data_IF_327430526346
#
_entry.id   IF_327430526346
#
_cell.length_a   1.000
_cell.length_b   1.000
_cell.length_c   1.000
_cell.angle_alpha   90.00
_cell.angle_beta   90.00
_cell.angle_gamma   90.00
#
_symmetry.space_group_name_H-M   'P 1'
#
loop_
_entity.id
_entity.type
_entity.pdbx_description
1 polymer ?
#
# COMPACT_ATOMS: atom_id res chain seq x y z
N UNK A 1 4.73 53.04 -21.31
CA UNK A 1 4.55 51.62 -20.91
C UNK A 1 5.60 51.57 -21.06
N UNK A 2 6.14 50.98 -18.99
CA UNK A 2 7.12 50.29 -18.69
C UNK A 2 7.05 48.99 -20.08
N UNK A 3 8.75 49.08 -20.75
CA UNK A 3 9.27 48.00 -22.05
C UNK A 3 9.46 47.47 -20.95
N UNK A 4 9.30 45.77 -20.32
CA UNK A 4 10.11 44.82 -20.36
C UNK A 4 11.34 44.68 -21.20
N UNK A 5 12.57 44.23 -20.75
CA UNK A 5 13.27 44.40 -21.88
C UNK A 5 13.54 42.61 -22.74
N UNK A 6 13.22 42.94 -23.96
CA UNK A 6 13.12 41.47 -24.76
C UNK A 6 13.36 40.66 -24.61
N UNK A 7 14.80 40.65 -24.07
CA UNK A 7 16.00 39.30 -23.63
C UNK A 7 14.93 39.04 -22.09
N UNK A 8 14.76 39.77 -21.45
CA UNK A 8 14.07 39.40 -20.15
C UNK A 8 13.01 38.53 -20.28
N UNK A 9 11.65 38.80 -21.51
CA UNK A 9 10.98 38.09 -22.00
C UNK A 9 11.47 37.06 -22.88
N UNK A 10 12.24 36.29 -23.37
CA UNK A 10 12.52 35.39 -24.16
C UNK A 10 13.38 34.51 -22.96
N UNK A 11 13.71 34.57 -21.94
CA UNK A 11 14.71 34.51 -20.94
C UNK A 11 12.95 33.50 -19.97
N UNK A 12 12.84 34.31 -19.81
CA UNK A 12 10.90 34.24 -18.70
C UNK A 12 10.52 32.63 -19.62
N UNK A 13 10.17 32.92 -21.15
CA UNK A 13 9.21 32.19 -21.84
C UNK A 13 10.19 30.66 -21.84
N UNK A 14 11.32 30.74 -22.11
CA UNK A 14 12.37 29.60 -22.05
C UNK A 14 12.32 28.78 -20.89
N UNK A 15 12.78 29.48 -19.62
CA UNK A 15 12.10 28.60 -18.55
C UNK A 15 10.94 28.23 -17.85
N UNK A 16 10.35 28.97 -18.49
CA UNK A 16 8.70 28.44 -17.89
C UNK A 16 8.47 27.02 -18.57
N UNK A 17 8.30 26.28 -17.03
CA UNK A 17 7.69 24.79 -17.16
C UNK A 17 6.26 24.70 -16.70
N UNK A 18 5.65 23.83 -17.78
CA UNK A 18 4.18 24.20 -17.78
C UNK A 18 3.64 23.72 -16.48
N UNK A 19 4.63 22.34 -16.11
CA UNK A 19 3.75 21.66 -14.69
C UNK A 19 3.94 22.52 -13.42
N UNK A 20 5.08 23.28 -13.24
CA UNK A 20 5.26 23.72 -12.31
C UNK A 20 4.24 25.13 -12.66
N UNK A 21 3.84 25.84 -13.59
CA UNK A 21 2.90 27.08 -13.12
C UNK A 21 1.91 26.68 -13.26
N UNK A 22 1.23 25.43 -13.86
CA UNK A 22 -0.02 24.62 -13.42
C UNK A 22 -0.35 24.75 -12.15
N UNK A 23 1.04 23.71 -11.66
CA UNK A 23 0.90 22.94 -10.83
C UNK A 23 -0.06 24.01 -9.44
N UNK A 24 0.86 25.46 -9.44
CA UNK A 24 0.55 26.68 -9.18
C UNK A 24 -0.48 26.43 -8.33
N UNK A 25 -1.23 26.45 -9.31
CA UNK A 25 -2.98 27.08 -9.37
C UNK A 25 -3.78 25.72 -9.07
N UNK A 26 -3.64 24.25 -9.76
CA UNK A 26 -4.20 23.06 -9.16
C UNK A 26 -3.52 21.68 -8.93
N UNK A 27 -3.87 21.21 -8.46
CA UNK A 27 -3.53 19.44 -7.67
C UNK A 27 -2.89 19.03 -9.22
N UNK A 28 -2.17 18.52 -9.13
CA UNK A 28 -1.31 17.49 -10.55
C UNK A 28 -0.90 16.28 -9.95
N UNK A 29 -1.44 15.07 -10.55
CA UNK A 29 -1.24 13.17 -10.21
C UNK A 29 -0.20 13.05 -11.36
N UNK A 30 0.99 12.82 -10.89
CA UNK A 30 2.00 12.12 -12.04
C UNK A 30 1.28 11.08 -12.35
N UNK A 31 1.02 10.69 -13.78
CA UNK A 31 1.00 9.64 -14.69
C UNK A 31 1.54 8.70 -15.16
N UNK A 32 2.94 7.95 -15.58
CA UNK A 32 4.02 7.58 -15.89
C UNK A 32 4.52 9.30 -16.52
N UNK A 33 4.44 9.69 -18.15
CA UNK A 33 5.42 10.54 -19.15
C UNK A 33 4.21 11.47 -18.59
N UNK A 34 3.29 12.06 -17.66
CA UNK A 34 2.11 13.24 -18.02
C UNK A 34 1.40 13.35 -16.82
N UNK A 35 1.00 14.49 -16.64
CA UNK A 35 0.27 14.86 -15.25
C UNK A 35 -0.78 15.10 -15.60
N UNK A 36 -2.21 14.46 -14.15
CA UNK A 36 -3.44 14.60 -14.32
C UNK A 36 -3.92 15.58 -13.33
N UNK A 37 -5.02 16.24 -13.50
CA UNK A 37 -5.72 17.20 -12.95
C UNK A 37 -7.54 17.52 -13.20
N UNK A 38 -8.20 18.26 -12.12
CA UNK A 38 -9.12 18.51 -12.38
C UNK A 38 -8.94 19.72 -13.53
N UNK A 39 -9.74 19.92 -14.25
CA UNK A 39 -9.71 20.92 -15.21
C UNK A 39 -10.02 22.31 -14.65
N UNK A 40 -9.18 23.26 -14.66
CA UNK A 40 -10.16 24.81 -13.85
C UNK A 40 -11.05 25.68 -15.14
N UNK A 41 -11.02 25.27 -16.46
CA UNK A 41 -12.26 25.97 -17.13
C UNK A 41 -13.18 26.03 -17.40
N UNK A 42 -13.24 24.52 -16.66
CA UNK A 42 -14.97 24.46 -16.24
C UNK A 42 -15.45 23.60 -15.15
N UNK A 43 -16.45 23.65 -14.78
CA UNK A 43 -16.56 22.89 -13.38
C UNK A 43 -16.31 20.71 -13.72
N UNK A 44 -15.22 20.76 -13.63
CA UNK A 44 -14.49 19.11 -13.90
C UNK A 44 -14.77 18.07 -12.82
N UNK A 45 -15.58 17.14 -12.48
CA UNK A 45 -15.34 15.98 -11.76
C UNK A 45 -14.63 15.08 -12.35
N UNK A 46 -13.81 14.71 -13.56
CA UNK A 46 -13.21 13.36 -14.05
C UNK A 46 -11.31 13.86 -13.74
N UNK A 47 -10.62 13.53 -12.93
CA UNK A 47 -8.88 13.80 -13.07
C UNK A 47 -8.27 13.14 -14.45
N UNK A 48 -9.15 12.47 -15.28
CA UNK A 48 -8.31 11.89 -16.41
C UNK A 48 -8.98 12.96 -17.83
N UNK A 49 -9.17 14.21 -17.50
CA UNK A 49 -9.78 14.96 -18.54
C UNK A 49 -8.59 16.53 -18.69
N UNK A 50 -7.91 16.54 -17.72
CA UNK A 50 -7.13 17.34 -17.99
C UNK A 50 -6.03 17.07 -17.98
N UNK A 51 -4.80 16.85 -18.92
CA UNK A 51 -3.41 16.39 -19.36
C UNK A 51 -2.78 17.53 -19.38
N UNK A 52 -1.74 17.39 -18.37
CA UNK A 52 -0.23 18.49 -18.62
C UNK A 52 0.73 17.66 -19.56
N UNK A 53 1.37 18.18 -20.20
CA UNK A 53 2.74 16.97 -20.96
C UNK A 53 3.85 17.76 -21.19
N UNK A 54 4.92 17.63 -20.16
CA UNK A 54 5.95 17.89 -19.68
C UNK A 54 6.84 18.28 -20.82
N UNK A 55 7.03 17.30 -21.74
CA UNK A 55 7.99 17.34 -22.96
C UNK A 55 7.56 17.95 -24.13
N UNK A 56 6.29 18.21 -23.97
CA UNK A 56 5.42 19.04 -25.31
C UNK A 56 5.15 20.62 -24.78
N UNK A 57 5.31 20.91 -23.20
CA UNK A 57 5.33 22.37 -22.09
C UNK A 57 4.28 22.54 -22.76
N UNK A 58 2.93 22.24 -22.64
CA UNK A 58 2.07 22.46 -22.65
C UNK A 58 0.37 21.77 -22.25
N UNK A 59 -0.65 21.82 -22.18
CA UNK A 59 -1.92 20.98 -21.47
C UNK A 59 -3.04 21.17 -22.75
N UNK A 60 -3.75 20.20 -22.41
CA UNK A 60 -5.16 20.14 -22.99
C UNK A 60 -6.48 19.17 -22.02
N UNK A 61 -7.43 20.10 -22.30
CA UNK A 61 -8.49 18.87 -21.89
C UNK A 61 -9.07 18.59 -22.77
N UNK A 62 -9.80 17.56 -22.46
CA UNK A 62 -10.32 16.67 -23.41
C UNK A 62 -11.89 16.68 -23.80
N UNK A 63 -12.56 17.26 -21.97
CA UNK A 63 -13.91 17.33 -22.05
C UNK A 63 -14.70 18.97 -22.52
N UNK A 64 -14.12 20.00 -22.40
CA UNK A 64 -13.97 21.44 -22.81
C UNK A 64 -12.91 21.87 -24.08
N UNK A 65 -12.03 21.09 -24.24
CA UNK A 65 -11.23 21.30 -25.30
C UNK A 65 -9.81 22.66 -25.16
N UNK A 66 -10.23 23.22 -23.72
CA UNK A 66 -9.12 24.06 -23.43
C UNK A 66 -7.44 23.27 -23.66
N UNK A 67 -6.66 24.23 -24.68
CA UNK A 67 -5.08 23.86 -24.50
C UNK A 67 -4.39 24.95 -24.86
N UNK A 68 -3.18 24.74 -24.16
CA UNK A 68 -2.01 26.25 -24.53
C UNK A 68 -0.85 26.19 -23.60
N UNK A 69 0.34 26.40 -23.57
CA UNK A 69 1.53 26.66 -23.21
C UNK A 69 0.91 27.51 -21.64
N UNK A 70 2.24 27.74 -21.10
CA UNK A 70 2.12 28.44 -19.69
C UNK A 70 1.67 29.73 -19.48
N UNK A 71 2.32 30.45 -20.70
CA UNK A 71 1.76 31.84 -20.91
C UNK A 71 0.02 31.94 -21.30
N UNK A 72 -0.42 30.77 -21.79
CA UNK A 72 -1.70 31.10 -22.30
C UNK A 72 -2.57 30.43 -21.12
N UNK A 73 -2.19 29.51 -20.29
CA UNK A 73 -2.97 28.91 -19.29
C UNK A 73 -3.10 30.17 -18.19
N UNK A 74 -2.31 31.16 -17.58
CA UNK A 74 -2.58 32.40 -16.80
C UNK A 74 -2.97 33.11 -18.00
N UNK A 75 -3.05 33.63 -19.05
CA UNK A 75 -4.30 34.55 -19.58
C UNK A 75 -5.68 33.68 -19.71
N UNK A 76 -6.14 32.44 -20.11
CA UNK A 76 -6.94 32.20 -20.02
C UNK A 76 -7.48 32.22 -18.42
N UNK A 77 -6.81 31.37 -17.62
CA UNK A 77 -7.48 30.65 -16.40
C UNK A 77 -7.09 32.08 -15.67
N UNK A 78 -6.33 32.87 -15.47
CA UNK A 78 -5.92 34.27 -14.33
C UNK A 78 -6.64 35.34 -15.13
N UNK A 79 -7.00 35.81 -16.14
CA UNK A 79 -7.70 36.69 -17.28
C UNK A 79 -6.36 37.93 -16.93
N UNK A 80 -5.32 37.64 -17.17
CA UNK A 80 -4.21 38.40 -17.72
C UNK A 80 -3.88 38.52 -19.02
N UNK A 81 -3.29 39.49 -19.34
CA UNK A 81 -2.52 39.80 -20.63
C UNK A 81 -1.50 39.42 -20.55
N UNK A 82 -0.78 39.62 -21.69
CA UNK A 82 0.63 39.03 -21.78
C UNK A 82 1.38 39.41 -21.55
N UNK A 83 1.29 40.76 -20.67
CA UNK A 83 2.52 41.18 -19.89
C UNK A 83 2.42 40.99 -18.32
N UNK A 84 1.58 41.27 -18.07
CA UNK A 84 0.86 40.22 -16.59
C UNK A 84 1.69 39.09 -16.38
N UNK A 85 1.21 38.14 -17.63
CA UNK A 85 1.32 36.62 -17.47
C UNK A 85 3.14 36.61 -17.36
N UNK A 86 3.91 37.55 -18.40
CA UNK A 86 5.35 37.66 -18.46
C UNK A 86 5.59 38.05 -16.75
N UNK A 87 5.31 39.26 -15.96
CA UNK A 87 5.47 39.81 -14.92
C UNK A 87 5.26 38.38 -13.63
N UNK A 88 3.66 37.76 -13.94
CA UNK A 88 4.02 36.25 -12.81
C UNK A 88 4.83 35.63 -12.92
N UNK A 89 5.21 34.91 -14.16
CA UNK A 89 6.16 33.99 -14.38
C UNK A 89 7.96 34.62 -13.90
N UNK A 90 8.22 35.59 -14.49
CA UNK A 90 9.24 36.60 -13.60
C UNK A 90 9.79 36.39 -12.31
N UNK A 91 8.54 36.92 -11.59
CA UNK A 91 8.33 36.71 -10.25
C UNK A 91 8.40 35.06 -9.65
N UNK A 92 8.02 34.40 -10.52
CA UNK A 92 7.68 32.93 -9.65
C UNK A 92 9.24 32.81 -9.98
N UNK A 93 9.68 33.04 -11.60
CA UNK A 93 11.00 31.99 -11.79
C UNK A 93 12.39 32.47 -11.07
N UNK A 94 12.16 33.93 -10.55
CA UNK A 94 12.81 34.85 -9.64
C UNK A 94 14.04 35.62 -11.29
N UNK A 95 13.11 36.21 -11.96
CA UNK A 95 13.58 36.85 -13.24
C UNK A 95 13.47 37.99 -12.95
N UNK A 96 14.40 38.82 -12.77
CA UNK A 96 14.26 40.23 -12.67
C UNK A 96 13.28 40.78 -14.33
N UNK A 97 12.30 41.84 -13.58
CA UNK A 97 11.21 42.55 -14.07
C UNK A 97 10.81 43.38 -14.21
N UNK A 98 9.79 44.09 -14.42
CA UNK A 98 9.87 45.84 -14.25
C UNK A 98 9.24 45.65 -12.84
N UNK A 99 9.40 47.49 -11.59
CA UNK A 99 9.15 47.06 -10.71
C UNK A 99 7.09 47.04 -10.57
N UNK A 100 6.88 47.08 -11.59
CA UNK A 100 4.75 47.46 -11.46
C UNK A 100 4.61 45.44 -10.74
N UNK A 101 3.74 46.12 -9.22
CA UNK A 101 2.58 44.50 -8.91
C UNK A 101 1.98 44.09 -10.13
N UNK A 102 2.06 42.72 -9.80
CA UNK A 102 1.05 41.96 -10.30
C UNK A 102 -0.19 41.87 -9.75
N UNK A 103 -1.35 42.74 -10.02
CA UNK A 103 -2.13 42.62 -9.66
C UNK A 103 -3.03 41.21 -9.51
N UNK A 104 -2.74 40.13 -9.38
CA UNK A 104 -2.79 39.23 -9.47
C UNK A 104 -2.95 38.01 -7.60
N UNK A 105 -4.21 37.97 -7.03
CA UNK A 105 -3.74 36.99 -6.17
C UNK A 105 -4.74 35.17 -7.04
N UNK A 106 -3.48 34.69 -6.50
CA UNK A 106 -3.73 33.19 -7.07
C UNK A 106 -4.96 32.18 -5.86
N UNK A 107 -5.95 31.92 -6.70
CA UNK A 107 -6.96 31.52 -5.33
C UNK A 107 -6.02 29.99 -4.76
N UNK A 108 -6.89 30.18 -3.51
CA UNK A 108 -6.12 28.91 -2.84
C UNK A 108 -6.63 27.66 -3.16
N UNK A 109 -5.66 27.08 -3.17
CA UNK A 109 -5.24 25.79 -3.90
C UNK A 109 -6.01 25.11 -2.90
N UNK A 110 -7.42 24.68 -3.18
CA UNK A 110 -8.45 23.58 -2.41
C UNK A 110 -7.63 22.28 -2.56
N UNK A 111 -7.13 21.89 -1.95
CA UNK A 111 -6.32 20.74 -1.53
C UNK A 111 -7.89 19.33 -1.61
N UNK A 112 -7.80 18.57 -2.91
CA UNK A 112 -8.69 17.70 -3.08
C UNK A 112 -9.16 16.61 -2.06
N UNK A 113 -10.23 17.52 -1.54
CA UNK A 113 -10.42 16.14 -0.51
C UNK A 113 -10.20 14.74 -0.66
N UNK A 114 -9.56 14.02 0.50
CA UNK A 114 -9.10 12.99 0.85
C UNK A 114 -10.17 11.77 0.41
N UNK A 115 -9.92 11.32 -0.22
CA UNK A 115 -10.69 9.89 -0.70
C UNK A 115 -11.29 8.63 0.68
N UNK A 116 -12.60 8.85 0.28
CA UNK A 116 -12.95 8.06 1.79
C UNK A 116 -12.09 6.75 1.94
N UNK A 117 -11.58 6.37 2.92
CA UNK A 117 -10.87 4.94 2.87
C UNK A 117 -11.89 3.74 2.57
N UNK A 118 -11.34 2.83 1.45
CA UNK A 118 -12.28 1.43 1.34
C UNK A 118 -12.24 0.47 2.52
N UNK A 119 -13.56 0.13 3.38
CA UNK A 119 -13.72 -0.38 4.31
C UNK A 119 -14.85 -1.82 3.96
N UNK A 120 -13.92 -2.84 4.13
CA UNK A 120 -15.80 -4.19 3.39
C UNK A 120 -16.32 -4.47 4.90
N UNK A 121 -17.54 -4.61 4.86
CA UNK A 121 -18.27 -5.29 6.00
C UNK A 121 -17.68 -6.60 6.52
N UNK A 122 -17.75 -6.45 7.99
CA UNK A 122 -17.43 -7.39 8.96
C UNK A 122 -17.80 -8.76 8.24
N UNK A 123 -19.01 -9.00 7.74
CA UNK A 123 -20.06 -10.30 8.11
C UNK A 123 -19.51 -11.06 6.61
N UNK A 124 -18.20 -10.19 5.55
CA UNK A 124 -17.67 -11.11 5.11
C UNK A 124 -16.60 -11.79 5.75
N UNK A 125 -15.91 -11.23 6.59
CA UNK A 125 -15.36 -12.02 7.66
C UNK A 125 -15.38 -12.95 8.12
N UNK A 126 -16.48 -12.76 8.98
CA UNK A 126 -17.28 -13.49 9.75
C UNK A 126 -17.86 -14.80 8.85
N UNK A 127 -18.54 -15.12 7.80
CA UNK A 127 -18.98 -16.04 6.99
C UNK A 127 -18.25 -16.80 6.54
N UNK A 128 -16.92 -16.42 6.39
CA UNK A 128 -15.74 -17.23 5.65
C UNK A 128 -14.52 -17.60 6.78
N UNK A 129 -15.57 -18.01 7.59
CA UNK A 129 -14.31 -18.57 9.08
C UNK A 129 -14.62 -20.22 9.25
N UNK A 130 -15.15 -20.65 8.31
CA UNK A 130 -15.30 -22.20 8.17
C UNK A 130 -13.70 -23.03 7.62
N UNK A 131 -13.13 -23.89 8.16
CA UNK A 131 -11.77 -23.89 7.37
C UNK A 131 -11.53 -25.48 7.51
N UNK A 132 -12.95 -26.40 7.78
CA UNK A 132 -12.80 -27.29 7.48
C UNK A 132 -12.46 -28.13 6.31
N UNK A 133 -12.43 -27.61 5.31
CA UNK A 133 -11.93 -27.95 4.17
C UNK A 133 -10.91 -27.00 3.36
N UNK A 134 -10.41 -26.11 4.67
CA UNK A 134 -9.65 -25.27 3.86
C UNK A 134 -8.01 -26.51 3.96
N UNK A 135 -7.33 -26.19 2.70
CA UNK A 135 -5.90 -27.22 2.36
C UNK A 135 -4.79 -26.56 3.58
N UNK A 136 -4.89 -25.19 3.60
CA UNK A 136 -3.44 -24.41 4.62
C UNK A 136 -3.85 -25.21 6.40
N UNK A 137 -4.93 -24.52 6.58
CA UNK A 137 -5.63 -25.16 7.75
C UNK A 137 -5.29 -26.96 8.09
N UNK A 138 -5.77 -27.58 7.22
CA UNK A 138 -5.58 -28.71 7.59
C UNK A 138 -4.18 -29.34 7.44
N UNK A 139 -3.27 -28.27 6.39
CA UNK A 139 -1.77 -28.88 6.66
C UNK A 139 -1.33 -28.35 7.78
N UNK A 140 -1.33 -27.00 8.36
CA UNK A 140 -1.11 -26.87 9.87
C UNK A 140 -1.34 -27.75 11.08
N UNK A 141 -2.63 -27.98 10.73
CA UNK A 141 -3.08 -29.60 11.87
C UNK A 141 -1.73 -30.98 11.49
N UNK A 142 -1.46 -31.12 10.33
CA UNK A 142 -0.81 -32.12 10.06
C UNK A 142 0.25 -32.52 10.51
N UNK A 143 1.17 -31.13 10.87
CA UNK A 143 2.72 -30.77 11.55
C UNK A 143 2.99 -31.41 13.02
N UNK A 144 4.05 -31.87 12.81
CA UNK A 144 4.16 -32.11 14.05
C UNK A 144 4.58 -32.01 15.46
N UNK A 145 3.38 -30.83 15.85
CA UNK A 145 3.44 -29.88 17.10
C UNK A 145 2.86 -30.93 18.32
N UNK A 146 3.25 -30.52 19.50
CA UNK A 146 3.46 -31.05 20.64
C UNK A 146 2.16 -30.38 21.42
N UNK A 147 2.10 -31.12 22.37
CA UNK A 147 0.90 -30.90 22.89
C UNK A 147 -0.05 -28.84 23.05
N UNK A 148 0.89 -28.40 23.72
CA UNK A 148 0.70 -27.11 23.88
C UNK A 148 0.43 -26.12 22.34
N UNK A 149 1.43 -26.52 21.83
CA UNK A 149 1.46 -25.88 20.31
C UNK A 149 -0.16 -26.32 19.52
N UNK A 150 -0.45 -27.63 19.42
CA UNK A 150 -1.72 -28.27 19.11
C UNK A 150 -2.96 -27.74 19.70
N UNK A 151 -2.87 -27.50 20.92
CA UNK A 151 -4.24 -26.35 21.55
C UNK A 151 -4.62 -25.33 21.31
N UNK A 152 -3.10 -24.67 20.49
CA UNK A 152 -2.84 -23.15 19.86
C UNK A 152 -3.43 -23.11 18.78
N UNK A 153 -3.02 -24.26 17.48
CA UNK A 153 -3.91 -24.03 16.53
C UNK A 153 -4.76 -23.49 16.15
N UNK A 154 -6.01 -23.88 16.68
CA UNK A 154 -7.52 -23.63 16.57
C UNK A 154 -7.50 -21.91 16.82
N UNK A 155 -6.79 -21.68 18.19
CA UNK A 155 -7.16 -20.29 19.05
C UNK A 155 -6.27 -19.37 18.25
N UNK A 156 -5.10 -19.69 17.19
CA UNK A 156 -4.57 -18.89 16.62
C UNK A 156 -5.34 -18.48 14.91
N UNK A 157 -6.04 -19.87 14.75
CA UNK A 157 -6.66 -19.12 13.27
C UNK A 157 -8.19 -18.37 13.41
N UNK A 158 -8.69 -18.65 15.10
CA UNK A 158 -9.54 -17.97 15.12
C UNK A 158 -9.23 -16.50 15.34
N UNK A 159 -7.99 -16.37 15.94
CA UNK A 159 -8.05 -14.43 16.53
C UNK A 159 -7.22 -14.14 15.28
N UNK A 160 -6.74 -14.66 14.59
CA UNK A 160 -6.29 -14.00 12.79
C UNK A 160 -7.48 -14.31 12.55
N UNK A 161 -8.67 -14.49 12.48
CA UNK A 161 -9.73 -14.68 11.37
C UNK A 161 -9.04 -15.44 9.93
N UNK A 162 -8.48 -16.29 10.32
CA UNK A 162 -8.10 -16.78 8.78
C UNK A 162 -9.07 -17.30 8.41
N UNK A 163 -9.45 -17.03 7.10
CA UNK A 163 -10.62 -17.14 6.55
C UNK A 163 -10.65 -18.74 5.15
N UNK A 164 -11.23 -18.86 4.47
CA UNK A 164 -11.65 -19.59 3.66
C UNK A 164 -12.98 -19.37 2.62
N UNK A 165 -12.48 -19.30 1.26
CA UNK A 165 -13.20 -19.11 0.03
C UNK A 165 -13.44 -20.12 -0.95
N UNK A 166 -14.20 -20.90 -1.77
CA UNK A 166 -14.22 -21.36 -2.54
C UNK A 166 -14.83 -21.10 -3.80
N UNK A 167 -14.05 -20.74 -4.89
CA UNK A 167 -14.78 -20.07 -6.13
C UNK A 167 -14.95 -20.78 -7.23
N UNK A 168 -15.78 -21.39 -8.14
CA UNK A 168 -16.53 -22.38 -8.98
C UNK A 168 -16.31 -21.21 -10.35
N UNK A 169 -15.27 -21.77 -11.25
CA UNK A 169 -15.06 -21.06 -12.84
C UNK A 169 -15.06 -22.12 -13.46
N UNK A 170 -16.15 -22.55 -14.86
CA UNK A 170 -15.99 -23.09 -15.74
C UNK A 170 -16.33 -24.82 -15.27
N UNK A 171 -16.67 -24.91 -14.00
CA UNK A 171 -17.31 -26.09 -13.62
C UNK A 171 -16.48 -26.57 -12.79
N UNK A 172 -14.84 -25.54 -12.65
CA UNK A 172 -13.62 -26.27 -11.82
C UNK A 172 -14.07 -25.35 -10.10
N UNK A 173 -13.60 -26.13 -9.66
CA UNK A 173 -13.45 -25.46 -7.87
C UNK A 173 -12.06 -25.09 -7.66
N UNK A 174 -12.26 -24.00 -6.79
CA UNK A 174 -10.70 -23.24 -6.41
C UNK A 174 -10.89 -22.59 -4.59
N UNK A 175 -10.13 -23.75 -4.31
CA UNK A 175 -9.98 -23.58 -3.29
C UNK A 175 -9.10 -22.62 -2.53
N UNK A 176 -9.08 -21.16 -1.68
CA UNK A 176 -8.51 -20.20 -0.85
C UNK A 176 -8.79 -19.79 0.41
N UNK A 177 -7.40 -20.01 0.93
CA UNK A 177 -7.14 -19.40 2.25
C UNK A 177 -7.32 -17.71 1.93
N UNK A 178 -8.28 -17.43 2.91
CA UNK A 178 -8.09 -15.14 3.45
C UNK A 178 -7.30 -15.23 4.39
N UNK A 179 -6.22 -14.29 3.99
CA UNK A 179 -5.74 -13.57 5.30
C UNK A 179 -6.17 -12.14 5.12
N UNK A 180 -7.02 -11.73 5.74
CA UNK A 180 -7.73 -10.52 6.18
C UNK A 180 -6.61 -9.72 6.82
N UNK A 181 -6.47 -8.25 6.08
CA UNK A 181 -5.85 -7.31 6.36
C UNK A 181 -6.81 -6.28 7.02
N UNK A 182 -7.43 -6.50 8.45
CA UNK A 182 -7.84 -5.17 9.68
C UNK A 182 -6.89 -4.77 10.20
N UNK A 183 -7.21 -3.50 10.46
CA UNK A 183 -6.41 -2.25 10.72
C UNK A 183 -6.56 -2.03 12.51
N UNK A 184 -5.82 -1.54 12.88
CA UNK A 184 -6.07 -1.28 14.67
C UNK A 184 -7.36 -0.36 15.04
N UNK A 185 -8.14 0.04 13.93
CA UNK A 185 -10.00 0.56 13.99
C UNK A 185 -10.32 -0.40 13.90
N UNK A 186 -10.22 -2.02 14.09
CA UNK A 186 -11.40 -3.03 13.38
C UNK A 186 -11.92 -2.36 12.39
N UNK A 187 -11.29 -2.23 11.16
CA UNK A 187 -11.85 -2.07 9.77
C UNK A 187 -11.41 -2.93 9.13
N UNK A 188 -11.82 -3.37 8.01
CA UNK A 188 -11.39 -4.46 7.09
C UNK A 188 -10.95 -3.96 6.08
N UNK A 189 -10.08 -4.00 5.66
CA UNK A 189 -9.44 -3.00 4.17
C UNK A 189 -9.81 -3.91 3.13
N UNK A 190 -9.12 -5.50 3.13
CA UNK A 190 -9.51 -6.30 2.42
C UNK A 190 -8.91 -8.05 3.25
N UNK A 191 -9.12 -8.45 2.03
CA UNK A 191 -8.37 -10.45 2.53
C UNK A 191 -7.78 -10.41 0.85
N UNK A 192 -6.20 -10.65 1.28
CA UNK A 192 -5.41 -11.92 0.65
C UNK A 192 -6.03 -13.34 0.45
N UNK A 193 -6.05 -13.64 -0.69
CA UNK A 193 -6.67 -14.76 -1.02
C UNK A 193 -5.22 -15.68 -1.43
N UNK A 194 -5.27 -17.03 -1.05
CA UNK A 194 -3.36 -17.84 -0.96
C UNK A 194 -4.25 -19.20 -1.86
N UNK A 195 -3.81 -19.65 -2.64
CA UNK A 195 -3.64 -21.45 -2.67
C UNK A 195 -2.40 -22.30 -2.03
N UNK A 196 -2.82 -23.16 -1.77
CA UNK A 196 -1.72 -24.12 -0.97
C UNK A 196 -1.90 -25.46 -2.09
N UNK A 197 -0.76 -26.50 -1.46
CA UNK A 197 -0.99 -27.51 -1.79
C UNK A 197 -1.18 -28.32 -0.27
N UNK A 198 -1.21 -29.58 -0.44
CA UNK A 198 -1.21 -30.69 1.10
C UNK A 198 -0.11 -30.45 1.74
N UNK A 199 1.16 -30.55 0.73
CA UNK A 199 2.46 -30.33 1.48
C UNK A 199 2.98 -28.82 2.11
N UNK A 200 1.74 -27.83 2.15
CA UNK A 200 1.84 -26.47 2.51
C UNK A 200 2.59 -25.35 2.01
N UNK A 201 3.32 -25.83 0.46
CA UNK A 201 3.52 -24.88 -0.42
C UNK A 201 2.33 -23.92 -1.13
N UNK A 202 2.82 -22.60 -1.43
CA UNK A 202 1.71 -21.76 -2.04
C UNK A 202 1.92 -22.39 -3.32
N UNK A 203 0.80 -22.41 -3.96
CA UNK A 203 0.93 -22.87 -5.48
C UNK A 203 1.22 -21.50 -6.35
N UNK A 204 1.88 -22.06 -7.37
CA UNK A 204 2.63 -20.75 -8.42
C UNK A 204 1.77 -20.85 -9.95
N UNK A 205 1.99 -19.86 -10.67
CA UNK A 205 1.32 -19.58 -12.02
C UNK A 205 1.40 -20.98 -12.19
N UNK A 206 2.96 -21.94 -12.29
CA UNK A 206 2.71 -22.99 -13.41
C UNK A 206 1.94 -24.08 -12.45
N UNK A 207 1.52 -24.32 -11.42
CA UNK A 207 0.70 -25.07 -10.93
C UNK A 207 -0.96 -24.96 -11.25
N UNK A 208 -1.10 -23.58 -11.75
CA UNK A 208 -2.25 -23.49 -11.82
C UNK A 208 -2.80 -21.93 -12.44
N UNK A 209 -3.83 -21.85 -13.21
CA UNK A 209 -3.93 -20.05 -13.54
C UNK A 209 -4.35 -19.33 -12.80
N UNK A 210 -4.38 -19.70 -11.92
CA UNK A 210 -5.40 -18.69 -10.57
C UNK A 210 -5.02 -19.54 -9.30
N UNK A 211 -4.15 -18.60 -8.82
CA UNK A 211 -2.98 -19.11 -7.56
C UNK A 211 -3.27 -17.73 -6.58
N UNK A 212 -3.46 -16.67 -6.47
CA UNK A 212 -3.92 -15.53 -5.22
C UNK A 212 -5.11 -14.66 -6.06
N UNK A 213 -5.60 -13.78 -5.16
CA UNK A 213 -6.40 -12.75 -5.07
C UNK A 213 -6.76 -11.86 -4.42
N UNK A 214 -7.26 -10.84 -4.47
CA UNK A 214 -8.18 -9.85 -3.34
C UNK A 214 -9.15 -9.81 -3.46
N UNK A 215 -9.74 -10.13 -2.22
CA UNK A 215 -11.00 -9.91 -1.65
C UNK A 215 -11.90 -8.76 -2.45
N UNK A 216 -11.52 -7.64 -2.25
CA UNK A 216 -11.94 -6.55 -2.63
C UNK A 216 -12.18 -7.28 -4.60
N UNK A 217 -11.14 -7.12 -5.16
CA UNK A 217 -10.83 -7.43 -6.70
C UNK A 217 -12.09 -7.93 -7.20
N UNK A 218 -12.40 -8.96 -6.55
CA UNK A 218 -13.66 -10.25 -6.53
C UNK A 218 -15.01 -8.90 -6.14
N UNK A 219 -14.61 -8.78 -4.75
CA UNK A 219 -16.26 -7.55 -4.62
C UNK A 219 -16.70 -6.49 -5.66
N UNK A 220 -15.46 -6.29 -6.31
CA UNK A 220 -15.62 -5.24 -6.75
C UNK A 220 -16.09 -5.40 -8.51
N UNK A 221 -15.77 -6.25 -8.78
CA UNK A 221 -16.40 -7.74 -10.08
C UNK A 221 -17.72 -7.96 -9.69
N UNK A 222 -18.52 -7.68 -8.60
CA UNK A 222 -19.87 -8.34 -8.35
C UNK A 222 -20.76 -7.52 -8.44
N UNK A 223 -21.42 -7.36 -10.30
CA UNK A 223 -22.64 -6.34 -9.99
C UNK A 223 -23.55 -6.09 -9.17
N UNK A 224 -23.99 -7.00 -8.05
CA UNK A 224 -24.88 -6.57 -7.18
C UNK A 224 -24.12 -5.97 -6.46
N UNK A 225 -22.61 -5.42 -5.87
CA UNK A 225 -22.17 -4.98 -4.90
C UNK A 225 -22.43 -3.09 -5.22
N UNK A 226 -23.13 -2.68 -5.73
CA UNK A 226 -22.75 -1.34 -6.75
C UNK A 226 -22.30 -0.15 -5.26
N UNK A 227 -21.94 -0.54 -3.63
CA UNK A 227 -21.50 0.22 -3.08
C UNK A 227 -20.63 0.72 -3.17
N UNK A 228 -19.48 0.33 -4.21
CA UNK A 228 -18.00 0.19 -4.20
C UNK A 228 -17.38 0.97 -5.18
N UNK A 229 -16.90 2.07 -5.57
CA UNK A 229 -16.50 2.34 -6.46
C UNK A 229 -15.32 2.83 -6.27
N UNK A 230 -13.80 1.96 -7.32
CA UNK A 230 -12.69 2.01 -6.72
C UNK A 230 -12.00 3.77 -7.15
N UNK A 231 -12.86 4.38 -7.89
CA UNK A 231 -12.37 5.65 -8.77
C UNK A 231 -12.44 7.01 -7.33
N UNK A 232 -13.21 6.52 -6.26
CA UNK A 232 -14.19 7.15 -5.23
C UNK A 232 -13.61 6.58 -3.60
N UNK A 233 -12.85 5.81 -3.86
CA UNK A 233 -12.50 5.18 -2.35
C UNK A 233 -10.67 5.12 -2.45
N UNK A 234 -10.28 5.63 -1.27
CA UNK A 234 -8.54 5.33 -1.28
C UNK A 234 -8.80 3.71 -0.84
N UNK A 235 -7.32 2.89 -1.58
CA UNK A 235 -7.16 1.43 -0.72
C UNK A 235 -6.23 1.45 -0.07
N UNK A 236 -5.95 1.49 1.23
CA UNK A 236 -4.73 1.33 1.95
C UNK A 236 -4.79 0.15 2.89
N UNK A 237 -3.42 -0.89 2.26
CA UNK A 237 -3.16 -2.16 2.72
C UNK A 237 -2.95 -1.54 4.48
N UNK A 238 -3.52 -2.78 5.64
CA UNK A 238 -2.41 -2.89 6.69
C UNK A 238 -2.18 -4.31 7.09
N UNK A 239 -1.16 -4.49 8.42
CA UNK A 239 -0.61 -5.66 8.54
C UNK A 239 -1.48 -6.98 8.48
N UNK A 240 -1.16 -8.04 8.05
CA UNK A 240 -1.69 -9.16 8.65
C UNK A 240 -2.21 -9.17 10.20
N UNK A 241 -3.05 -9.66 10.90
CA UNK A 241 -2.72 -9.43 12.27
C UNK A 241 -2.58 -7.87 13.26
N UNK A 242 -3.11 -7.06 12.29
CA UNK A 242 -3.02 -5.75 13.50
C UNK A 242 -4.16 -5.18 13.86
N UNK A 243 -5.37 -6.37 13.45
CA UNK A 243 -6.40 -5.93 14.71
C UNK A 243 -6.07 -6.57 16.36
N UNK A 244 -4.95 -7.53 16.49
CA UNK A 244 -4.68 -7.88 17.42
C UNK A 244 -4.24 -6.83 18.76
N UNK A 245 -3.89 -5.46 18.01
CA UNK A 245 -3.09 -4.41 18.83
C UNK A 245 -4.09 -4.08 19.99
N UNK A 246 -5.39 -4.21 19.99
CA UNK A 246 -6.39 -3.44 20.82
C UNK A 246 -6.42 -4.72 22.17
N UNK A 247 -6.62 -5.82 21.43
CA UNK A 247 -6.32 -7.42 22.62
C UNK A 247 -5.31 -6.84 23.67
N UNK A 248 -3.68 -7.02 22.93
CA UNK A 248 -3.12 -7.10 23.64
C UNK A 248 -2.34 -6.21 23.49
N UNK A 249 -2.41 -4.78 24.64
CA UNK A 249 -2.01 -3.60 24.53
C UNK A 249 -0.25 -3.44 24.96
N UNK A 250 -0.21 -4.49 25.65
CA UNK A 250 1.45 -4.56 26.23
C UNK A 250 2.52 -5.75 25.45
N UNK A 251 2.03 -6.24 24.54
CA UNK A 251 2.75 -7.47 23.75
C UNK A 251 3.97 -6.71 22.90
N UNK A 252 5.22 -7.71 22.68
CA UNK A 252 6.02 -6.74 21.57
C UNK A 252 5.27 -7.63 20.36
N UNK A 253 6.23 -6.16 19.54
CA UNK A 253 4.99 -6.81 18.10
C UNK A 253 6.11 -7.03 17.30
N UNK A 254 6.04 -8.93 16.49
CA UNK A 254 6.91 -9.44 15.64
C UNK A 254 6.46 -9.48 14.57
N UNK A 255 6.99 -8.98 13.71
CA UNK A 255 7.04 -9.16 11.99
C UNK A 255 7.70 -9.71 11.17
N UNK A 256 6.71 -10.50 10.41
CA UNK A 256 7.57 -11.30 9.68
C UNK A 256 7.18 -10.73 8.50
N UNK A 257 7.46 -12.18 7.03
CA UNK A 257 7.16 -11.51 5.70
C UNK A 257 6.22 -12.27 5.33
N UNK A 258 5.78 -12.96 5.63
CA UNK A 258 4.29 -13.71 5.14
C UNK A 258 3.22 -14.43 6.26
N UNK A 259 2.26 -14.28 5.89
CA UNK A 259 1.21 -14.45 6.69
C UNK A 259 0.71 -16.01 7.21
N UNK A 260 1.43 -17.05 5.93
CA UNK A 260 2.03 -18.30 6.63
C UNK A 260 2.62 -18.08 7.41
N UNK A 261 4.06 -17.38 7.55
CA UNK A 261 4.93 -17.58 8.39
C UNK A 261 4.46 -16.85 9.99
N UNK A 262 3.79 -16.30 10.12
CA UNK A 262 3.11 -15.05 11.05
C UNK A 262 2.40 -15.89 12.09
N UNK A 263 1.15 -17.06 11.24
CA UNK A 263 0.60 -18.15 11.24
C UNK A 263 1.26 -19.06 12.67
N UNK A 264 2.87 -19.58 11.66
CA UNK A 264 3.38 -21.01 12.81
C UNK A 264 4.44 -20.29 13.58
N UNK A 265 5.06 -19.11 13.66
CA UNK A 265 5.19 -17.97 14.97
C UNK A 265 4.42 -18.02 15.72
N UNK A 266 3.05 -17.94 15.80
CA UNK A 266 2.30 -17.18 16.76
C UNK A 266 1.60 -18.87 17.65
N UNK A 267 1.92 -20.15 16.41
CA UNK A 267 1.70 -21.16 17.06
C UNK A 267 2.27 -22.03 18.02
N UNK A 268 4.00 -21.64 17.33
CA UNK A 268 5.50 -22.14 18.08
C UNK A 268 5.48 -21.42 18.77
N UNK A 269 5.81 -19.89 18.98
CA UNK A 269 6.17 -19.14 20.24
C UNK A 269 5.01 -17.95 20.62
N UNK A 270 3.62 -17.89 19.77
CA UNK A 270 3.17 -17.02 20.96
C UNK A 270 2.69 -16.82 21.96
N UNK A 271 2.94 -15.98 22.89
CA UNK A 271 2.87 -15.61 23.90
C UNK A 271 1.79 -14.28 23.83
N UNK A 272 0.62 -14.49 23.89
CA UNK A 272 -0.33 -13.04 24.29
C UNK A 272 -0.14 -11.92 24.89
N UNK A 273 0.98 -12.10 26.55
CA UNK A 273 0.78 -11.30 27.30
C UNK A 273 2.37 -10.51 27.05
N UNK A 274 3.37 -11.54 26.42
CA UNK A 274 5.10 -11.29 26.05
C UNK A 274 5.21 -10.65 24.38
N UNK A 275 4.62 -11.54 23.64
CA UNK A 275 4.18 -11.24 22.36
C UNK A 275 3.31 -11.92 21.20
N UNK A 276 2.64 -11.19 20.19
CA UNK A 276 2.05 -10.77 18.81
C UNK A 276 3.02 -11.36 17.69
N UNK A 277 2.34 -11.48 16.58
CA UNK A 277 3.16 -11.84 15.23
C UNK A 277 2.01 -11.73 14.33
N UNK A 278 2.65 -10.47 13.27
CA UNK A 278 2.46 -9.61 11.85
C UNK A 278 2.97 -10.48 11.00
N UNK A 279 2.28 -10.19 9.73
CA UNK A 279 2.78 -10.02 8.17
C UNK A 279 3.06 -8.82 8.08
N UNK A 280 4.06 -8.36 6.91
CA UNK A 280 3.56 -7.22 5.60
C UNK A 280 3.28 -7.69 4.55
N UNK A 281 3.43 -9.12 4.12
CA UNK A 281 3.14 -9.57 3.34
C UNK A 281 3.75 -9.31 1.78
N UNK A 282 4.81 -9.54 2.48
CA UNK A 282 6.39 -9.61 1.39
C UNK A 282 7.49 -8.48 1.73
N UNK A 283 8.82 -8.75 0.92
CA UNK A 283 10.19 -8.31 1.42
C UNK A 283 9.99 -6.21 1.78
N UNK A 284 9.29 -5.96 0.42
CA UNK A 284 8.96 -4.50 -0.05
C UNK A 284 7.89 -4.10 0.71
N UNK A 285 7.03 -4.63 1.55
CA UNK A 285 6.07 -3.71 1.91
C UNK A 285 6.02 -3.43 3.49
N UNK A 286 6.85 -3.29 4.12
CA UNK A 286 7.98 -2.28 4.95
C UNK A 286 8.11 -0.95 5.02
N UNK A 287 7.01 -0.28 5.47
CA UNK A 287 7.01 1.60 4.72
C UNK A 287 6.99 2.25 6.14
N UNK A 288 6.90 3.38 6.39
CA UNK A 288 6.65 4.12 7.81
C UNK A 288 5.22 4.36 7.98
N UNK A 289 4.12 4.63 6.82
CA UNK A 289 2.56 4.30 6.78
C UNK A 289 2.48 2.87 7.17
N UNK A 290 2.69 1.80 7.02
CA UNK A 290 2.14 0.56 7.64
C UNK A 290 2.56 0.25 8.74
N UNK A 291 3.71 1.02 9.64
CA UNK A 291 4.14 0.91 11.10
C UNK A 291 3.48 1.77 11.68
N UNK A 292 3.70 3.23 11.06
CA UNK A 292 3.06 3.95 12.10
C UNK A 292 1.78 3.75 13.26
N UNK A 293 0.67 2.98 13.03
CA UNK A 293 0.19 2.98 13.62
C UNK A 293 0.46 1.98 15.17
N UNK A 294 1.97 1.06 14.77
CA UNK A 294 2.27 0.43 15.99
C UNK A 294 3.18 1.65 17.13
N UNK A 295 3.91 2.19 15.72
CA UNK A 295 5.06 3.11 16.23
C UNK A 295 4.04 4.63 17.42
N UNK A 296 2.90 4.94 16.84
CA UNK A 296 2.02 6.12 17.67
C UNK A 296 1.80 5.05 18.86
N UNK A 297 1.49 3.89 18.98
CA UNK A 297 0.97 3.37 20.51
C UNK A 297 2.17 3.38 20.81
N UNK A 298 3.75 3.69 20.56
CA UNK A 298 5.03 3.53 21.08
C UNK A 298 5.58 2.27 21.94
N UNK A 299 4.97 1.01 20.66
CA UNK A 299 5.44 -0.23 21.01
C UNK A 299 6.40 -0.45 20.51
N UNK A 300 7.23 -2.17 21.36
CA UNK A 300 8.36 -2.36 20.83
C UNK A 300 7.78 -3.35 19.69
N UNK A 301 8.85 -2.99 18.34
CA UNK A 301 8.98 -3.63 17.18
C UNK A 301 9.82 -5.01 17.00
N UNK A 302 9.83 -6.10 16.70
CA UNK A 302 10.73 -6.70 16.21
C UNK A 302 10.68 -7.12 15.02
N UNK A 303 11.83 -7.00 13.89
CA UNK A 303 11.57 -7.53 12.45
C UNK A 303 12.42 -8.93 12.52
N UNK A 304 11.64 -10.29 11.91
CA UNK A 304 12.30 -11.56 11.58
C UNK A 304 12.03 -11.83 10.08
N UNK A 305 13.22 -11.08 9.57
CA UNK A 305 13.34 -11.21 8.00
C UNK A 305 13.62 -12.34 7.49
N UNK A 306 13.25 -12.93 6.13
CA UNK A 306 13.93 -14.14 5.43
C UNK A 306 15.45 -13.77 5.23
N UNK A 307 16.03 -15.11 4.65
CA UNK A 307 17.62 -15.24 4.98
C UNK A 307 17.55 -13.83 3.60
N UNK A 308 17.28 -13.63 2.51
CA UNK A 308 17.24 -12.95 1.65
C UNK A 308 16.87 -11.41 1.73
N UNK A 309 16.20 -11.00 2.86
CA UNK A 309 15.39 -9.86 3.16
C UNK A 309 16.35 -9.25 4.03
N UNK A 310 17.25 -9.53 4.81
CA UNK A 310 18.03 -9.16 5.86
C UNK A 310 18.41 -7.98 5.55
N UNK A 311 19.54 -7.35 4.53
CA UNK A 311 19.58 -6.42 4.39
C UNK A 311 18.58 -5.23 3.67
N UNK A 312 18.02 -5.63 3.19
CA UNK A 312 16.42 -4.61 2.95
C UNK A 312 15.74 -4.06 3.66
N UNK A 313 15.40 -4.91 5.08
CA UNK A 313 14.76 -4.63 5.93
C UNK A 313 15.64 -3.45 7.04
N UNK A 314 17.19 -3.98 6.92
CA UNK A 314 18.02 -3.46 8.21
C UNK A 314 17.85 -1.98 7.43
N UNK A 315 18.14 -1.66 6.17
CA UNK A 315 18.17 -0.41 5.76
C UNK A 315 16.63 0.62 5.98
N UNK A 316 15.50 -0.54 5.52
CA UNK A 316 14.32 0.60 5.78
C UNK A 316 14.09 0.31 7.70
N UNK A 317 14.90 -0.12 8.26
CA UNK A 317 14.43 0.32 9.96
C UNK A 317 15.32 1.58 10.61
N UNK A 318 16.84 1.74 9.91
CA UNK A 318 17.50 2.64 9.82
C UNK A 318 16.91 4.27 9.04
N UNK A 319 15.72 3.75 8.06
CA UNK A 319 15.09 5.11 7.12
C UNK A 319 14.15 5.26 8.37
N UNK A 320 13.29 4.65 9.16
CA UNK A 320 12.17 4.95 10.11
C UNK A 320 12.46 5.66 11.09
N UNK A 321 13.64 5.51 11.31
CA UNK A 321 14.23 6.35 13.02
C UNK A 321 13.37 5.61 14.04
N UNK A 322 13.22 5.18 14.17
CA UNK A 322 12.10 4.23 15.36
C UNK A 322 12.73 3.77 16.17
N UNK A 323 13.62 4.09 17.61
CA UNK A 323 13.79 3.35 18.79
C UNK A 323 13.60 2.48 19.57
N UNK A 324 12.48 2.05 19.53
CA UNK A 324 12.24 0.58 19.87
C UNK A 324 11.95 -0.78 18.58
N UNK A 325 12.56 -0.24 17.92
CA UNK A 325 12.52 -1.02 16.79
C UNK A 325 13.97 -2.35 16.50
N UNK A 326 13.60 -3.26 16.90
CA UNK A 326 14.82 -3.94 16.88
C UNK A 326 14.58 -5.72 15.17
N UNK A 327 15.86 -5.82 15.14
CA UNK A 327 15.94 -6.85 14.54
C UNK A 327 16.32 -8.20 14.96
N UNK A 328 15.80 -9.01 14.79
CA UNK A 328 15.79 -10.41 15.05
C UNK A 328 16.42 -11.62 13.76
N UNK A 329 17.53 -11.75 13.88
CA UNK A 329 17.90 -12.83 12.47
C UNK A 329 18.26 -14.23 13.35
N UNK A 330 18.40 -14.26 15.02
CA UNK A 330 18.70 -15.58 15.29
C UNK A 330 18.53 -17.35 14.74
N UNK A 331 16.91 -17.00 14.48
CA UNK A 331 16.74 -18.32 13.32
C UNK A 331 17.38 -18.74 12.33
N UNK A 332 17.61 -17.85 11.35
CA UNK A 332 18.69 -17.43 10.30
C UNK A 332 19.75 -17.89 10.90
N UNK A 333 20.49 -17.12 11.43
CA UNK A 333 22.05 -17.03 12.02
C UNK A 333 22.68 -18.28 12.59
N UNK A 334 21.49 -18.46 13.54
CA UNK A 334 21.83 -20.05 14.19
C UNK A 334 21.35 -21.57 13.79
N UNK A 335 20.19 -21.36 13.17
CA UNK A 335 19.83 -22.35 12.70
C UNK A 335 19.33 -22.54 11.11
N UNK A 336 19.74 -21.76 10.78
CA UNK A 336 19.85 -22.25 9.26
C UNK A 336 20.59 -23.29 8.66
N UNK A 337 20.61 -24.06 8.00
CA UNK A 337 21.31 -25.52 7.29
C UNK A 337 21.49 -24.90 5.36
N UNK A 338 22.67 -25.50 5.24
CA UNK A 338 22.76 -25.18 3.42
C UNK A 338 21.39 -26.17 2.69
N UNK A 339 20.73 -26.92 3.08
CA UNK A 339 19.78 -27.35 2.35
C UNK A 339 18.56 -26.83 2.33
N UNK A 340 18.38 -25.70 3.48
CA UNK A 340 16.98 -24.40 3.43
C UNK A 340 17.51 -23.60 2.41
N UNK A 341 18.56 -23.80 1.71
CA UNK A 341 18.91 -23.08 0.48
C UNK A 341 18.97 -21.21 0.48
N UNK A 342 19.26 -20.68 -0.54
CA UNK A 342 19.90 -19.53 -0.04
C UNK A 342 18.56 -18.00 0.28
N UNK A 343 17.26 -18.86 0.31
CA UNK A 343 16.27 -17.75 0.43
C UNK A 343 15.18 -18.16 1.35
N UNK A 344 15.54 -19.31 1.98
CA UNK A 344 15.34 -19.96 3.54
C UNK A 344 14.42 -18.80 3.72
N UNK A 345 12.93 -19.41 4.41
CA UNK A 345 11.98 -18.42 5.16
C UNK A 345 12.32 -18.88 6.39
N UNK A 346 11.84 -18.06 7.20
CA UNK A 346 12.02 -18.39 8.46
C UNK A 346 10.69 -19.35 9.05
N UNK A 347 9.90 -19.72 8.64
CA UNK A 347 8.91 -20.66 8.62
C UNK A 347 9.76 -22.36 8.70
N UNK A 348 10.29 -22.01 7.49
CA UNK A 348 10.76 -23.57 7.22
C UNK A 348 12.15 -23.92 8.14
N UNK A 349 13.09 -22.72 8.69
CA UNK A 349 13.87 -23.31 9.83
C UNK A 349 13.07 -23.97 10.87
N UNK A 350 11.83 -23.14 11.51
CA UNK A 350 11.33 -23.24 12.75
C UNK A 350 10.53 -24.33 12.30
N UNK A 351 9.69 -24.91 11.13
CA UNK A 351 9.29 -26.77 10.89
C UNK A 351 10.26 -27.21 11.20
N UNK A 352 11.56 -27.44 10.70
CA UNK A 352 12.50 -28.20 10.34
C UNK A 352 12.84 -28.30 11.91
N UNK A 353 13.00 -27.50 13.12
CA UNK A 353 13.20 -27.19 14.23
C UNK A 353 12.33 -28.35 15.18
N UNK A 354 11.29 -28.15 14.56
CA UNK A 354 9.59 -29.13 15.29
C UNK A 354 10.17 -30.10 14.81
N UNK A 355 10.55 -30.45 14.10
CA UNK A 355 10.55 -31.83 13.46
C UNK A 355 11.82 -32.38 14.23
N UNK A 356 12.92 -32.04 14.17
CA UNK A 356 14.20 -32.53 14.80
C UNK A 356 13.85 -32.93 16.42
N UNK A 357 13.49 -31.70 17.06
CA UNK A 357 12.80 -31.87 18.33
C UNK A 357 12.09 -32.82 18.81
N UNK A 358 11.56 -33.26 17.81
CA UNK A 358 9.91 -34.49 18.11
C UNK A 358 10.48 -36.23 17.85
N UNK A 359 12.11 -35.79 16.74
CA UNK A 359 12.37 -37.17 16.73
C UNK A 359 13.66 -37.69 18.10
#
# INVERSE_FOLDING_TARGET
>A
MSKIDDLAIRRIIETANIVDVVGAFIPLKQKGPRYLGLCPFHEDHNIGSFIVYPRGNCYRCFACEAKGDSIKFLQEHCNMDFIGAIRWLGQHYGIPVDDVPVDYTPPVKKEPEPLPMLTLPIDIVLRRRNLEHDTFALWLYSLPWNGVQRDRIRKTLDEYLVGHSTIKQNGQQHDFTIFWQIDDKQRVRTGKMMKYRCDGHRMKKGDTPWTQDWVHAILFRDENLTQFDPDKMEMRQCLFGQHLLNAWQNATINIVESEKTALIMDIAYGNRYENIWMACGGLSNISRDKLKPLMDLGRRIQLFPDKDGIKAWREKATELKYDKLGFNTEFIDTYWKPEDGPKADVADVVLRMIRDNNT
#
